data_IF_684295848662
#
_entry.id   IF_684295848662
#
_cell.length_a   1.000
_cell.length_b   1.000
_cell.length_c   1.000
_cell.angle_alpha   90.00
_cell.angle_beta   90.00
_cell.angle_gamma   90.00
#
_symmetry.space_group_name_H-M   'P 1'
#
loop_
_entity.id
_entity.type
_entity.pdbx_description
1 polymer ?
#
# COMPACT_ATOMS: atom_id res chain seq x y z
N UNK A 1 30.86 -8.10 -51.63
CA UNK A 1 30.93 -9.06 -50.22
C UNK A 1 29.59 -9.45 -49.99
N UNK A 2 29.98 -10.91 -49.91
CA UNK A 2 28.92 -11.51 -50.20
C UNK A 2 26.97 -10.99 -49.17
N UNK A 3 26.15 -11.21 -49.38
CA UNK A 3 24.94 -10.90 -48.70
C UNK A 3 25.29 -11.76 -47.14
N UNK A 4 25.59 -12.79 -47.38
CA UNK A 4 25.44 -13.62 -46.23
C UNK A 4 26.21 -13.54 -45.11
N UNK A 5 27.69 -12.70 -45.92
CA UNK A 5 28.81 -11.83 -44.89
C UNK A 5 28.18 -10.62 -44.12
N UNK A 6 27.55 -10.34 -44.62
CA UNK A 6 26.57 -8.72 -44.77
C UNK A 6 25.69 -8.83 -43.21
N UNK A 7 25.19 -9.81 -43.24
CA UNK A 7 24.20 -10.50 -42.41
C UNK A 7 24.65 -11.01 -41.33
N UNK A 8 25.64 -11.84 -41.61
CA UNK A 8 26.29 -12.50 -40.49
C UNK A 8 27.32 -11.61 -39.46
N UNK A 9 27.50 -10.20 -40.19
CA UNK A 9 28.07 -8.95 -39.34
C UNK A 9 27.08 -8.07 -38.37
N UNK A 10 26.17 -8.02 -39.49
CA UNK A 10 24.81 -6.99 -39.24
C UNK A 10 23.93 -7.61 -37.48
N UNK A 11 23.68 -9.02 -38.04
CA UNK A 11 22.67 -9.57 -37.56
C UNK A 11 23.31 -9.45 -35.41
N UNK A 12 24.00 -10.16 -35.42
CA UNK A 12 24.81 -9.93 -33.98
C UNK A 12 25.07 -8.21 -33.41
N UNK A 13 24.97 -6.95 -34.10
CA UNK A 13 24.98 -5.97 -34.18
C UNK A 13 23.82 -5.04 -33.55
N UNK A 14 22.61 -5.63 -34.40
CA UNK A 14 21.04 -5.60 -33.98
C UNK A 14 20.57 -6.20 -33.00
N UNK A 15 21.35 -7.17 -32.99
CA UNK A 15 20.71 -7.90 -31.43
C UNK A 15 21.25 -7.71 -30.07
N UNK A 16 22.69 -7.12 -30.02
CA UNK A 16 22.96 -6.17 -28.99
C UNK A 16 22.40 -4.91 -28.46
N UNK A 17 22.34 -4.31 -29.93
CA UNK A 17 21.58 -2.92 -29.99
C UNK A 17 19.86 -2.94 -28.89
N UNK A 18 18.88 -4.84 -29.44
CA UNK A 18 17.72 -4.46 -28.89
C UNK A 18 17.98 -4.80 -27.69
N UNK A 19 18.49 -5.88 -27.30
CA UNK A 19 18.91 -6.42 -26.37
C UNK A 19 19.31 -5.78 -24.81
N UNK A 20 20.41 -4.65 -25.36
CA UNK A 20 20.44 -3.29 -24.64
C UNK A 20 19.62 -2.89 -24.17
N UNK A 21 18.59 -1.63 -25.12
CA UNK A 21 17.45 -1.20 -25.16
C UNK A 21 16.28 -1.87 -24.28
N UNK A 22 16.32 -3.40 -24.52
CA UNK A 22 15.32 -3.68 -23.92
C UNK A 22 15.75 -4.03 -22.42
N UNK A 23 16.75 -4.03 -22.36
CA UNK A 23 17.30 -4.42 -20.53
C UNK A 23 17.63 -2.92 -19.99
N UNK A 24 17.62 -1.75 -20.56
CA UNK A 24 17.34 0.11 -20.20
C UNK A 24 16.24 -0.44 -19.99
N UNK A 25 15.08 -0.44 -20.64
CA UNK A 25 13.76 -0.06 -20.49
C UNK A 25 13.14 -1.45 -19.20
N UNK A 26 13.35 -2.58 -19.04
CA UNK A 26 12.95 -3.25 -18.12
C UNK A 26 13.64 -2.93 -16.73
N UNK A 27 14.99 -2.33 -16.87
CA UNK A 27 16.05 -2.41 -15.67
C UNK A 27 15.05 -0.39 -14.88
N UNK A 28 14.24 0.60 -15.94
CA UNK A 28 13.92 1.34 -15.28
C UNK A 28 12.40 1.24 -14.46
N UNK A 29 11.75 0.65 -15.52
CA UNK A 29 10.34 0.12 -15.31
C UNK A 29 10.39 -0.95 -13.74
N UNK A 30 11.78 -1.71 -13.69
CA UNK A 30 11.89 -2.33 -12.40
C UNK A 30 12.23 -1.42 -11.36
N UNK A 31 13.07 -0.56 -11.13
CA UNK A 31 13.61 0.46 -10.52
C UNK A 31 12.36 1.42 -9.92
N UNK A 32 11.41 2.08 -10.81
CA UNK A 32 10.33 2.46 -10.95
C UNK A 32 9.44 1.86 -9.64
N UNK A 33 9.19 0.68 -10.30
CA UNK A 33 7.86 -0.54 -9.76
C UNK A 33 8.36 -0.56 -8.12
N UNK A 34 9.74 -1.07 -7.76
CA UNK A 34 10.57 -1.18 -6.34
C UNK A 34 10.42 0.10 -5.87
N UNK A 35 10.63 1.60 -6.32
CA UNK A 35 10.72 2.69 -5.47
C UNK A 35 9.58 3.10 -5.13
N UNK A 36 8.49 2.69 -5.92
CA UNK A 36 7.07 2.78 -5.49
C UNK A 36 6.38 2.21 -4.12
N UNK A 37 6.70 0.43 -4.42
CA UNK A 37 6.84 -0.07 -3.45
C UNK A 37 7.32 0.05 -2.06
N UNK A 38 8.38 0.24 -1.67
CA UNK A 38 9.50 0.58 -0.85
C UNK A 38 8.36 2.07 -0.19
N UNK A 39 7.81 2.87 -1.39
CA UNK A 39 7.30 4.36 -0.54
C UNK A 39 5.83 4.08 0.23
N UNK A 40 5.01 3.20 -0.40
CA UNK A 40 4.04 2.69 -0.17
C UNK A 40 4.12 2.09 1.04
N UNK A 41 4.95 1.15 1.27
CA UNK A 41 5.15 0.44 2.45
C UNK A 41 5.48 1.10 3.78
N UNK A 42 6.56 2.14 3.43
CA UNK A 42 6.80 3.40 4.51
C UNK A 42 5.28 4.41 4.68
N UNK A 43 4.79 4.33 4.05
CA UNK A 43 3.77 5.09 4.32
C UNK A 43 2.60 4.32 4.74
N UNK A 44 2.44 3.52 4.75
CA UNK A 44 1.31 1.96 5.32
C UNK A 44 2.00 1.40 6.30
N UNK A 45 3.03 1.64 6.62
CA UNK A 45 3.83 1.46 8.01
C UNK A 45 3.26 2.81 9.26
N UNK A 46 3.54 3.82 8.79
CA UNK A 46 2.87 5.10 9.50
C UNK A 46 1.61 5.51 9.59
N UNK A 47 0.96 5.07 8.83
CA UNK A 47 -0.94 5.10 8.58
C UNK A 47 -0.69 3.57 9.85
N UNK A 48 -0.58 2.40 9.70
CA UNK A 48 -0.52 1.34 10.65
C UNK A 48 -0.62 1.81 12.08
N UNK A 49 0.70 2.31 12.21
CA UNK A 49 0.67 3.23 13.74
C UNK A 49 -0.24 3.72 14.40
N UNK A 50 -0.42 4.70 13.10
CA UNK A 50 -1.83 5.61 13.71
C UNK A 50 -3.08 5.34 14.13
N UNK A 51 -3.68 4.08 13.66
CA UNK A 51 -4.64 3.78 13.55
C UNK A 51 -4.75 2.60 14.94
N UNK A 52 -3.76 2.74 15.21
CA UNK A 52 -3.72 2.44 17.04
C UNK A 52 -4.68 2.91 17.97
N UNK A 53 -4.72 4.35 17.58
CA UNK A 53 -5.22 5.24 18.69
C UNK A 53 -6.62 5.14 18.05
N UNK A 54 -7.17 3.90 17.52
CA UNK A 54 -8.64 3.77 17.12
C UNK A 54 -9.07 2.58 17.85
N UNK A 55 -8.25 1.66 18.02
CA UNK A 55 -7.97 0.11 18.93
C UNK A 55 -7.37 0.53 20.05
N UNK A 56 -7.24 0.04 21.09
CA UNK A 56 -7.43 0.16 22.35
C UNK A 56 -7.88 1.71 23.30
N UNK A 57 -7.52 1.17 24.87
CA UNK A 57 -8.00 2.31 26.05
C UNK A 57 -7.61 3.41 26.21
N UNK A 58 -6.06 3.31 25.50
CA UNK A 58 -5.75 4.88 25.28
C UNK A 58 -5.10 5.68 23.95
N UNK A 59 -6.85 6.08 23.84
CA UNK A 59 -6.56 7.30 22.59
C UNK A 59 -5.84 8.69 22.86
N UNK A 60 -5.25 8.94 22.35
CA UNK A 60 -4.45 10.68 22.62
C UNK A 60 -5.21 11.40 21.21
N UNK A 61 -5.51 12.24 21.83
CA UNK A 61 -6.23 13.47 20.59
C UNK A 61 -5.21 13.60 19.71
N UNK A 62 -4.37 13.59 19.96
CA UNK A 62 -2.91 13.74 18.54
C UNK A 62 -3.22 12.66 17.76
N UNK A 63 -2.70 11.80 18.02
CA UNK A 63 -2.85 10.43 17.51
C UNK A 63 -4.14 10.26 16.42
N UNK A 64 -5.33 10.73 16.79
CA UNK A 64 -6.31 11.15 15.55
C UNK A 64 -6.19 12.47 14.91
N UNK A 65 -5.50 13.20 15.19
CA UNK A 65 -5.05 14.25 14.13
C UNK A 65 -4.28 13.92 13.00
N UNK A 66 -3.26 13.20 13.73
CA UNK A 66 -2.31 12.54 13.00
C UNK A 66 -3.25 11.76 11.50
N UNK A 67 -3.49 10.77 12.31
CA UNK A 67 -4.52 10.45 11.50
C UNK A 67 -4.79 10.56 9.98
N UNK A 68 -5.92 11.48 10.64
CA UNK A 68 -6.52 12.44 9.64
C UNK A 68 -5.33 13.24 8.54
N UNK A 69 -4.31 13.91 9.28
CA UNK A 69 -3.21 14.37 8.37
C UNK A 69 -2.84 13.62 6.97
N UNK A 70 -2.19 12.33 7.72
CA UNK A 70 -1.79 11.10 6.64
C UNK A 70 -2.84 10.45 5.75
N UNK A 71 -4.73 10.72 6.15
CA UNK A 71 -5.47 10.12 5.45
C UNK A 71 -6.00 10.73 4.39
N UNK A 72 -5.79 12.12 4.58
CA UNK A 72 -5.88 13.39 3.38
C UNK A 72 -4.66 12.84 2.38
N UNK A 73 -3.23 12.55 2.74
CA UNK A 73 -1.96 12.37 1.64
C UNK A 73 -1.95 10.96 0.97
N UNK A 74 -3.21 10.09 1.53
CA UNK A 74 -3.21 8.56 1.43
C UNK A 74 -3.91 8.42 0.01
N UNK A 75 -4.43 9.72 -0.66
CA UNK A 75 -5.53 9.94 -2.16
C UNK A 75 -4.18 9.87 -2.90
N UNK A 76 -2.38 10.56 -2.54
CA UNK A 76 -1.84 10.42 -3.85
C UNK A 76 -1.07 8.91 -3.95
N UNK A 77 -1.10 7.74 -2.80
CA UNK A 77 -0.43 6.82 -3.14
C UNK A 77 -0.99 4.99 -2.74
N UNK A 78 -2.53 5.72 -2.69
CA UNK A 78 -3.20 4.51 -2.17
C UNK A 78 -3.68 3.64 -3.55
N UNK A 79 -4.60 2.63 -3.46
CA UNK A 79 -5.50 2.27 -4.28
C UNK A 79 -6.63 2.29 -3.74
N UNK A 80 -7.64 2.26 -4.70
CA UNK A 80 -9.27 2.67 -4.18
C UNK A 80 -9.86 2.18 -3.39
N UNK A 81 -9.35 0.69 -3.05
CA UNK A 81 -9.79 -0.35 -2.12
C UNK A 81 -9.32 0.12 -0.35
N UNK A 82 -8.16 0.84 -0.34
CA UNK A 82 -7.76 2.15 0.55
C UNK A 82 -8.55 2.68 1.00
N UNK A 83 -8.43 3.84 0.25
CA UNK A 83 -9.07 5.14 0.22
C UNK A 83 -10.74 4.69 0.60
N UNK A 84 -11.28 3.54 -0.01
CA UNK A 84 -12.79 3.39 0.57
C UNK A 84 -12.91 2.80 1.58
N UNK A 85 -11.75 1.87 2.26
CA UNK A 85 -12.09 1.50 3.41
C UNK A 85 -12.15 2.47 4.87
N UNK A 86 -10.74 3.51 4.50
CA UNK A 86 -10.46 4.25 5.36
C UNK A 86 -11.71 5.47 5.41
N UNK A 87 -12.54 5.29 4.47
CA UNK A 87 -13.38 6.27 4.20
C UNK A 87 -14.47 5.76 4.77
N UNK A 88 -14.58 4.53 4.94
CA UNK A 88 -15.65 3.78 5.40
C UNK A 88 -15.57 4.00 7.34
N UNK A 89 -14.67 3.60 7.42
CA UNK A 89 -13.59 3.85 9.02
C UNK A 89 -13.79 5.01 9.61
N UNK A 90 -13.83 6.34 8.45
CA UNK A 90 -14.14 7.70 9.33
C UNK A 90 -15.59 7.86 9.40
N UNK A 91 -16.12 7.36 8.63
CA UNK A 91 -17.93 7.21 8.20
C UNK A 91 -18.19 6.78 9.89
N UNK A 92 -17.70 5.65 10.18
CA UNK A 92 -18.19 4.83 11.53
C UNK A 92 -17.56 5.92 12.48
N UNK A 93 -16.71 6.77 12.88
CA UNK A 93 -15.86 7.73 13.81
C UNK A 93 -16.95 8.59 13.65
N UNK A 94 -17.68 9.37 12.66
CA UNK A 94 -18.57 9.87 12.79
C UNK A 94 -19.55 9.72 12.99
N UNK A 95 -20.33 8.70 12.63
CA UNK A 95 -21.70 8.17 13.27
C UNK A 95 -21.86 7.57 14.46
N UNK A 96 -20.58 7.11 15.36
CA UNK A 96 -20.15 6.89 16.18
C UNK A 96 -20.55 8.24 17.62
N UNK A 97 -20.24 9.61 16.87
CA UNK A 97 -19.89 10.52 17.76
C UNK A 97 -20.88 10.94 18.76
N UNK A 98 -20.55 10.96 20.02
CA UNK A 98 -21.42 11.13 21.04
C UNK A 98 -22.58 9.60 21.45
N UNK A 99 -22.12 8.57 20.98
CA UNK A 99 -22.58 7.62 21.33
C UNK A 99 -21.04 6.38 22.22
N UNK A 100 -21.87 5.70 22.49
CA UNK A 100 -20.67 4.06 23.08
C UNK A 100 -19.98 3.93 22.15
N UNK A 101 -18.54 3.66 22.05
CA UNK A 101 -17.77 3.19 21.20
C UNK A 101 -18.26 1.86 20.95
N UNK A 102 -18.62 1.27 19.78
CA UNK A 102 -18.31 -0.80 19.94
C UNK A 102 -16.93 -1.00 19.39
N UNK A 103 -16.13 -1.55 19.84
CA UNK A 103 -14.96 -2.19 19.58
C UNK A 103 -14.61 -3.22 18.55
N UNK A 104 -15.84 -4.03 18.47
CA UNK A 104 -15.68 -4.91 17.49
C UNK A 104 -15.87 -4.13 16.25
N UNK A 105 -16.82 -3.03 16.08
CA UNK A 105 -16.70 -2.49 14.98
C UNK A 105 -15.47 -1.44 14.34
N UNK A 106 -14.75 -1.09 15.27
CA UNK A 106 -13.82 -0.75 15.11
C UNK A 106 -12.44 -1.22 14.68
N UNK A 107 -12.20 -2.34 15.49
CA UNK A 107 -11.14 -3.67 15.16
C UNK A 107 -12.05 -4.08 13.85
N UNK A 108 -13.00 -4.58 13.33
CA UNK A 108 -13.31 -5.08 12.03
C UNK A 108 -12.70 -3.91 10.90
N UNK A 109 -13.15 -2.40 11.07
CA UNK A 109 -12.65 -1.61 10.47
C UNK A 109 -11.33 -1.27 10.01
N UNK A 110 -10.69 -1.45 11.05
CA UNK A 110 -9.21 -1.33 11.24
C UNK A 110 -8.40 -2.31 10.37
N UNK A 111 -8.96 -3.98 10.98
CA UNK A 111 -8.51 -5.34 10.06
C UNK A 111 -8.87 -4.96 8.41
N UNK A 112 -10.11 -4.27 7.96
CA UNK A 112 -10.57 -4.04 6.53
C UNK A 112 -9.41 -3.05 5.94
N UNK A 113 -9.06 -2.16 6.63
CA UNK A 113 -7.54 -1.18 5.84
C UNK A 113 -6.65 -2.03 5.39
N UNK A 114 -6.73 -2.45 6.55
CA UNK A 114 -5.25 -3.78 6.31
C UNK A 114 -4.98 -4.30 5.33
N UNK A 115 -6.24 -5.03 5.16
CA UNK A 115 -6.88 -5.71 4.35
C UNK A 115 -6.41 -5.12 2.88
N UNK A 116 -6.85 -4.36 2.51
CA UNK A 116 -6.77 -3.47 1.43
C UNK A 116 -5.40 -3.20 1.47
N UNK A 117 -4.16 -2.20 2.46
CA UNK A 117 -3.04 -2.02 2.15
C UNK A 117 -2.60 -3.54 1.61
N UNK A 118 -2.86 -4.84 2.50
CA UNK A 118 -1.99 -6.13 2.06
C UNK A 118 -1.63 -6.11 0.72
N UNK A 119 -3.49 -5.77 0.03
CA UNK A 119 -4.19 -6.19 -1.52
C UNK A 119 -3.25 -5.15 -2.66
N UNK A 120 -2.84 -3.78 -2.04
CA UNK A 120 -2.25 -2.77 -2.68
C UNK A 120 -0.60 -3.18 -3.13
N UNK A 121 -0.09 -3.63 -1.80
CA UNK A 121 1.53 -4.07 -2.22
C UNK A 121 1.77 -5.46 -2.63
N UNK A 122 0.81 -6.33 -2.22
CA UNK A 122 1.36 -7.44 -2.63
C UNK A 122 0.06 -8.32 -3.77
N UNK A 123 -1.08 -7.70 -3.96
CA UNK A 123 -1.95 -8.07 -4.95
C UNK A 123 -2.71 -8.97 -4.41
N UNK A 124 -3.00 -10.19 -4.66
CA UNK A 124 -4.37 -11.53 -3.82
C UNK A 124 -3.46 -12.11 -3.30
N UNK A 125 -4.82 -12.12 -2.19
CA UNK A 125 -4.55 -12.40 -0.68
C UNK A 125 -5.35 -13.36 -0.16
N UNK A 126 -5.26 -14.48 0.21
CA UNK A 126 -6.31 -15.44 1.02
C UNK A 126 -6.62 -15.17 2.14
N UNK A 127 -5.60 -14.11 2.99
CA UNK A 127 -5.74 -13.45 4.29
C UNK A 127 -7.78 -12.56 4.65
N UNK A 128 -7.93 -13.03 5.42
CA UNK A 128 -9.18 -11.71 5.55
C UNK A 128 -8.95 -10.63 6.50
N UNK A 129 -9.59 -10.12 6.65
CA UNK A 129 -9.69 -8.91 7.80
C UNK A 129 -9.82 -9.33 9.62
N UNK A 130 -10.62 -9.87 9.60
CA UNK A 130 -10.64 -11.59 11.03
C UNK A 130 -9.20 -11.95 10.95
N UNK A 131 -8.76 -12.12 10.02
CA UNK A 131 -7.28 -12.38 10.50
C UNK A 131 -6.19 -11.73 11.12
N UNK A 132 -6.41 -10.44 10.71
CA UNK A 132 -5.19 -9.05 11.33
C UNK A 132 -5.98 -9.17 12.30
N UNK A 133 -4.48 -9.59 13.73
CA UNK A 133 -5.17 -9.39 15.06
C UNK A 133 -4.49 -8.10 15.77
N UNK A 134 -5.33 -7.23 16.30
CA UNK A 134 -4.33 -6.34 17.11
C UNK A 134 -4.02 -6.85 18.16
N UNK A 135 -2.66 -6.54 18.96
CA UNK A 135 -2.94 -6.64 20.37
C UNK A 135 -2.01 -5.74 20.89
N UNK A 136 -3.13 -5.32 22.20
CA UNK A 136 -2.97 -3.82 22.72
C UNK A 136 -1.26 -4.56 23.99
N UNK A 137 -0.51 -4.49 23.84
CA UNK A 137 0.52 -4.47 24.53
C UNK A 137 1.04 -3.69 25.88
N UNK A 138 -0.40 -2.84 26.19
CA UNK A 138 -0.76 -2.43 27.77
C UNK A 138 -1.12 -3.64 28.17
N UNK A 139 -0.83 -4.89 28.93
CA UNK A 139 -1.14 -5.07 29.88
C UNK A 139 -0.39 -5.66 30.97
#
# INVERSE_FOLDING_TARGET
>A
MKIETILLILLPIITAIVSSYLTYYFTIKSKKSEAILKFKEEKYSNLLILLQGFVGKTTSGETKRKFFEEQYKSWLYCSDGVVKAINEMVQLVIDLRGKEPEPEKGKKAVGNIVLEMRKDLLGKTKLTSENFRYTDVID
#
